data_IF_884659799876
#
_entry.id   IF_884659799876
#
_cell.length_a   1.000
_cell.length_b   1.000
_cell.length_c   1.000
_cell.angle_alpha   90.00
_cell.angle_beta   90.00
_cell.angle_gamma   90.00
#
_symmetry.space_group_name_H-M   'P 1'
#
loop_
_entity.id
_entity.type
_entity.pdbx_description
1 polymer ?
#
# COMPACT_ATOMS: atom_id res chain seq x y z
N UNK A 1 2.92 -24.12 -19.37
CA UNK A 1 2.09 -25.43 -18.34
C UNK A 1 1.99 -26.58 -18.20
N UNK A 2 1.99 -26.91 -19.64
CA UNK A 2 2.08 -28.63 -19.80
C UNK A 2 3.65 -29.37 -18.80
N UNK A 3 4.55 -28.78 -19.71
CA UNK A 3 6.26 -29.46 -19.28
C UNK A 3 6.00 -29.49 -17.67
N UNK A 4 5.52 -28.25 -16.80
CA UNK A 4 6.04 -28.68 -15.50
C UNK A 4 5.05 -29.79 -14.80
N UNK A 5 3.91 -30.04 -15.40
CA UNK A 5 3.02 -31.36 -15.10
C UNK A 5 3.63 -32.57 -14.95
N UNK A 6 4.65 -32.96 -15.74
CA UNK A 6 5.41 -34.06 -15.76
C UNK A 6 6.32 -34.14 -14.79
N UNK A 7 7.14 -32.68 -13.92
CA UNK A 7 7.82 -32.69 -13.17
C UNK A 7 7.54 -33.31 -11.71
N UNK A 8 6.82 -33.13 -11.47
CA UNK A 8 5.96 -33.14 -9.89
C UNK A 8 5.05 -35.05 -9.93
N UNK A 9 5.76 -35.76 -8.41
CA UNK A 9 4.60 -36.34 -8.16
C UNK A 9 3.58 -35.58 -7.37
N UNK A 10 2.34 -37.04 -7.94
CA UNK A 10 0.87 -36.47 -7.56
C UNK A 10 0.55 -35.56 -6.69
N UNK A 11 1.20 -35.70 -5.06
CA UNK A 11 1.32 -35.36 -4.56
C UNK A 11 1.65 -33.56 -4.24
N UNK A 12 3.19 -33.87 -4.96
CA UNK A 12 3.61 -32.50 -4.65
C UNK A 12 2.88 -31.49 -5.86
N UNK A 13 2.41 -32.08 -7.08
CA UNK A 13 1.52 -31.66 -7.76
C UNK A 13 0.23 -30.89 -7.76
N UNK A 14 -0.58 -31.77 -6.38
CA UNK A 14 -1.87 -30.74 -5.99
C UNK A 14 -1.23 -29.44 -4.82
N UNK A 15 0.41 -29.98 -4.24
CA UNK A 15 0.39 -28.69 -3.90
C UNK A 15 0.48 -27.36 -4.66
N UNK A 16 1.48 -27.81 -5.56
CA UNK A 16 2.21 -26.97 -6.35
C UNK A 16 0.51 -26.17 -7.24
N UNK A 17 -0.69 -27.01 -7.25
CA UNK A 17 -2.02 -26.07 -7.66
C UNK A 17 -3.33 -25.35 -6.79
N UNK A 18 -2.69 -25.97 -5.31
CA UNK A 18 -3.03 -25.26 -4.21
C UNK A 18 -2.62 -24.06 -4.10
N UNK A 19 -1.31 -23.87 -4.52
CA UNK A 19 -0.35 -22.50 -4.30
C UNK A 19 -0.16 -21.82 -5.35
N UNK A 20 -0.92 -22.01 -6.35
CA UNK A 20 -1.24 -21.22 -7.56
C UNK A 20 -2.86 -21.08 -7.01
N UNK A 21 -3.73 -21.72 -6.83
CA UNK A 21 -5.18 -21.15 -6.41
C UNK A 21 -5.02 -20.16 -5.37
N UNK A 22 -3.91 -19.98 -4.24
CA UNK A 22 -3.64 -19.24 -3.23
C UNK A 22 -2.93 -17.73 -3.56
N UNK A 23 -1.83 -17.83 -4.82
CA UNK A 23 -1.84 -16.91 -5.02
C UNK A 23 -2.39 -15.90 -6.12
N UNK A 24 -3.47 -16.52 -6.78
CA UNK A 24 -4.39 -15.90 -7.57
C UNK A 24 -5.72 -15.53 -6.60
N UNK A 25 -5.82 -15.43 -5.60
CA UNK A 25 -6.97 -15.37 -4.48
C UNK A 25 -6.13 -13.78 -3.84
N UNK A 26 -4.62 -14.31 -3.46
CA UNK A 26 -3.89 -13.27 -2.84
C UNK A 26 -3.59 -12.23 -3.64
N UNK A 27 -4.07 -12.54 -5.01
CA UNK A 27 -3.64 -11.08 -6.08
C UNK A 27 -4.63 -10.49 -6.43
N UNK A 28 -5.64 -11.34 -6.73
CA UNK A 28 -7.10 -10.23 -6.23
C UNK A 28 -7.46 -9.25 -5.08
N UNK A 29 -7.30 -7.73 -5.89
CA UNK A 29 -7.44 -6.78 -4.83
C UNK A 29 -8.87 -6.48 -4.67
N UNK A 30 -10.01 -7.40 -5.47
CA UNK A 30 -11.51 -6.95 -4.96
C UNK A 30 -11.30 -8.12 -3.82
N UNK A 31 -10.73 -9.39 -3.38
CA UNK A 31 -10.98 -10.47 -2.58
C UNK A 31 -10.61 -9.43 -1.11
N UNK A 32 -9.12 -9.12 -1.32
CA UNK A 32 -8.44 -7.71 -0.32
C UNK A 32 -9.28 -7.22 -0.13
N UNK A 33 -9.84 -6.27 -0.81
CA UNK A 33 -10.98 -5.37 -0.51
C UNK A 33 -12.01 -5.93 0.06
N UNK A 34 -12.36 -6.88 -0.51
CA UNK A 34 -13.68 -7.29 0.70
C UNK A 34 -13.78 -7.47 1.95
N UNK A 35 -12.82 -8.36 2.08
CA UNK A 35 -12.14 -9.06 3.60
C UNK A 35 -11.68 -7.50 4.29
N UNK A 36 -11.15 -6.43 4.02
CA UNK A 36 -11.27 -5.14 4.65
C UNK A 36 -12.08 -4.38 5.06
N UNK A 37 -13.83 -4.57 4.19
CA UNK A 37 -14.69 -4.39 4.42
C UNK A 37 -15.46 -4.60 5.29
N UNK A 38 -15.46 -6.10 5.09
CA UNK A 38 -15.89 -6.78 6.09
C UNK A 38 -15.32 -6.98 7.63
N UNK A 39 -14.33 -6.58 7.60
CA UNK A 39 -13.16 -6.12 8.77
C UNK A 39 -14.05 -5.18 9.65
N UNK A 40 -14.04 -3.99 8.89
CA UNK A 40 -14.69 -2.37 9.13
C UNK A 40 -15.94 -1.98 9.79
N UNK A 41 -16.96 -3.40 9.13
CA UNK A 41 -17.98 -3.48 9.20
C UNK A 41 -18.14 -3.69 10.50
N UNK A 42 -17.72 -5.43 10.82
CA UNK A 42 -17.31 -6.07 12.06
C UNK A 42 -16.78 -4.87 13.09
N UNK A 43 -15.95 -4.20 12.76
CA UNK A 43 -15.20 -3.33 14.06
C UNK A 43 -16.30 -2.21 14.46
N UNK A 44 -17.02 -1.64 13.76
CA UNK A 44 -18.35 -0.76 13.71
C UNK A 44 -19.24 -1.20 14.29
N UNK A 45 -19.73 -2.42 14.17
CA UNK A 45 -20.71 -3.37 15.06
C UNK A 45 -19.80 -3.45 16.68
N UNK A 46 -18.94 -4.30 16.27
CA UNK A 46 -17.98 -4.50 17.96
C UNK A 46 -18.10 -3.22 18.88
N UNK A 47 -17.81 -1.73 17.94
CA UNK A 47 -17.79 -0.65 19.05
C UNK A 47 -19.18 -0.60 19.47
N UNK A 48 -20.37 -0.89 18.65
CA UNK A 48 -21.66 -0.34 19.19
C UNK A 48 -22.44 -1.23 20.33
N UNK A 49 -21.80 -2.56 20.70
CA UNK A 49 -22.34 -3.40 21.42
C UNK A 49 -21.06 -3.34 22.84
N UNK A 50 -21.79 -4.44 23.59
CA UNK A 50 -21.12 -4.79 25.01
C UNK A 50 -19.58 -5.51 24.69
N UNK A 51 -18.92 -5.64 23.79
CA UNK A 51 -17.60 -6.53 23.39
C UNK A 51 -16.92 -5.32 23.05
N UNK A 52 -16.76 -3.74 23.08
CA UNK A 52 -16.24 -2.60 23.16
C UNK A 52 -15.38 -2.87 24.32
N UNK A 53 -15.84 -2.86 25.42
CA UNK A 53 -15.09 -2.59 26.65
C UNK A 53 -14.09 -3.69 26.60
N UNK A 54 -14.18 -5.01 26.28
CA UNK A 54 -13.49 -5.76 26.06
C UNK A 54 -12.13 -5.66 24.96
N UNK A 55 -12.83 -5.32 24.07
CA UNK A 55 -11.57 -5.05 22.84
C UNK A 55 -10.69 -3.98 23.14
N UNK A 56 -11.40 -2.71 23.70
CA UNK A 56 -10.54 -1.70 24.07
C UNK A 56 -9.30 -1.99 25.08
N UNK A 57 -9.86 -2.37 25.91
CA UNK A 57 -9.09 -3.18 27.15
C UNK A 57 -7.75 -3.79 26.47
N UNK A 58 -7.86 -4.73 25.54
CA UNK A 58 -7.27 -5.73 24.43
C UNK A 58 -5.90 -5.01 24.32
N UNK A 59 -6.55 -3.85 23.13
CA UNK A 59 -5.75 -2.57 22.49
C UNK A 59 -4.97 -2.10 23.04
N UNK A 60 -5.48 -1.62 24.50
CA UNK A 60 -4.44 -0.77 25.25
C UNK A 60 -3.61 -1.47 26.20
N UNK A 61 -3.79 -3.16 25.95
CA UNK A 61 -2.90 -3.64 26.57
C UNK A 61 -1.30 -3.44 26.46
N UNK A 62 -0.31 -3.15 27.33
CA UNK A 62 0.87 -3.09 27.04
C UNK A 62 1.82 -4.17 26.78
N UNK A 63 2.31 -4.23 25.30
CA UNK A 63 2.81 -5.06 24.53
C UNK A 63 4.54 -4.42 24.96
N UNK A 64 5.52 -5.13 25.84
CA UNK A 64 6.50 -4.96 26.15
C UNK A 64 8.07 -5.74 25.40
N UNK A 65 8.25 -5.06 24.59
CA UNK A 65 9.29 -5.41 23.50
C UNK A 65 10.58 -4.64 24.18
N UNK A 66 11.88 -5.63 24.52
CA UNK A 66 12.96 -5.26 25.04
C UNK A 66 13.86 -5.84 24.66
N UNK A 67 15.68 -4.95 25.00
CA UNK A 67 16.67 -5.88 25.00
C UNK A 67 17.01 -5.30 26.00
N UNK A 68 17.38 -6.39 27.77
CA UNK A 68 18.05 -5.49 28.49
C UNK A 68 17.60 -4.56 29.28
N UNK A 69 18.39 -3.03 29.69
CA UNK A 69 17.51 -1.80 29.43
C UNK A 69 17.10 -0.79 28.80
N UNK A 70 16.42 -1.68 27.42
CA UNK A 70 16.26 -0.72 25.87
C UNK A 70 14.75 -1.06 26.17
N UNK A 71 13.49 -0.34 26.96
CA UNK A 71 12.25 -1.17 26.65
C UNK A 71 11.22 -0.51 26.27
N UNK A 72 10.65 -0.57 24.91
CA UNK A 72 9.90 -0.06 24.41
C UNK A 72 8.04 -0.42 24.47
N UNK A 73 7.65 0.11 25.30
CA UNK A 73 6.00 0.05 25.85
C UNK A 73 5.54 0.31 24.57
N UNK A 74 4.70 -0.54 23.90
CA UNK A 74 3.58 -0.59 22.55
C UNK A 74 2.47 -0.55 23.47
N UNK A 75 1.16 -0.09 23.31
CA UNK A 75 0.01 -0.79 23.11
C UNK A 75 -0.53 -1.86 21.77
N UNK A 76 -1.22 -2.60 22.08
CA UNK A 76 -1.71 -3.55 20.97
C UNK A 76 -1.81 -2.54 19.86
N UNK A 77 -2.72 -1.48 19.81
CA UNK A 77 -3.67 -0.64 19.31
C UNK A 77 -1.67 0.49 18.43
N UNK A 78 -0.78 0.75 19.59
CA UNK A 78 0.36 1.70 18.71
C UNK A 78 0.93 0.26 17.60
N UNK A 79 1.29 -1.03 18.48
CA UNK A 79 1.95 -1.94 16.94
C UNK A 79 0.99 -1.93 16.21
N UNK A 80 -0.11 -1.96 16.03
CA UNK A 80 -1.05 -2.43 14.68
C UNK A 80 -1.02 -0.36 13.88
N UNK A 81 -0.39 0.27 14.25
CA UNK A 81 -0.79 1.72 13.71
C UNK A 81 0.73 2.32 13.02
N UNK A 82 1.64 1.22 14.03
CA UNK A 82 3.47 2.14 13.64
C UNK A 82 3.85 0.63 13.53
N UNK A 83 3.79 0.07 13.28
CA UNK A 83 4.54 -1.22 13.02
C UNK A 83 3.96 -2.23 11.78
N UNK A 84 3.05 -2.44 11.89
CA UNK A 84 2.40 -2.92 10.53
C UNK A 84 1.91 -2.45 9.74
N UNK A 85 1.75 -0.52 10.29
CA UNK A 85 1.65 0.08 9.04
C UNK A 85 3.02 0.51 8.61
N UNK A 86 4.40 0.15 8.83
CA UNK A 86 5.26 0.26 8.55
C UNK A 86 5.93 -0.88 7.35
N UNK A 87 5.23 -1.84 7.65
CA UNK A 87 5.46 -2.87 6.96
C UNK A 87 4.12 -2.66 5.26
N UNK A 88 2.98 -2.02 5.87
CA UNK A 88 2.13 -1.72 4.50
C UNK A 88 2.99 -0.44 3.69
N UNK A 89 3.51 0.18 4.24
CA UNK A 89 4.35 1.61 3.93
C UNK A 89 5.76 1.31 3.20
N UNK A 90 5.97 -0.05 3.34
CA UNK A 90 7.26 -0.64 2.45
C UNK A 90 6.65 -1.43 0.79
N UNK A 91 5.63 -2.37 0.84
CA UNK A 91 4.48 -2.21 -0.12
C UNK A 91 4.66 -1.23 -0.94
N UNK A 92 3.75 -0.26 -0.49
CA UNK A 92 3.59 1.22 -1.00
C UNK A 92 5.02 1.64 -1.57
N UNK A 93 5.81 1.86 -0.79
CA UNK A 93 7.20 1.97 -1.23
C UNK A 93 7.84 1.06 -2.24
N UNK A 94 8.05 0.35 -2.46
CA UNK A 94 8.09 -0.90 -3.23
C UNK A 94 7.29 -0.79 -4.83
N UNK A 95 5.99 -0.48 -4.76
CA UNK A 95 5.36 -0.25 -5.97
C UNK A 95 5.75 0.91 -6.37
N UNK A 96 6.02 2.03 -5.79
CA UNK A 96 6.01 3.60 -5.99
C UNK A 96 7.66 3.45 -6.64
N UNK A 97 8.43 2.67 -6.20
CA UNK A 97 10.19 2.36 -6.66
C UNK A 97 10.10 1.64 -8.19
N UNK A 98 9.06 0.57 -8.10
CA UNK A 98 8.60 0.10 -9.49
C UNK A 98 8.21 0.73 -10.01
N UNK A 99 7.09 1.82 -10.21
CA UNK A 99 6.81 2.43 -11.13
C UNK A 99 7.89 3.67 -11.23
N UNK A 100 8.64 4.05 -10.66
CA UNK A 100 9.79 4.91 -11.22
C UNK A 100 10.34 4.24 -12.19
N UNK A 101 10.92 2.86 -12.03
CA UNK A 101 12.48 2.18 -12.34
C UNK A 101 11.80 1.82 -13.50
N UNK A 102 10.55 1.01 -14.12
CA UNK A 102 10.04 0.47 -15.38
C UNK A 102 8.44 0.73 -15.95
N UNK A 103 7.58 1.35 -14.74
CA UNK A 103 6.24 1.67 -14.84
C UNK A 103 6.27 2.49 -15.51
N UNK A 104 4.79 3.41 -15.14
CA UNK A 104 4.18 4.85 -15.98
C UNK A 104 4.95 6.27 -15.49
N UNK A 105 5.80 6.37 -14.33
CA UNK A 105 6.39 7.05 -13.87
C UNK A 105 7.98 7.05 -14.09
N UNK A 106 8.33 6.42 -15.25
CA UNK A 106 9.57 6.41 -15.84
C UNK A 106 9.58 7.10 -17.31
N UNK A 107 7.84 6.98 -17.44
CA UNK A 107 8.15 8.61 -18.51
C UNK A 107 7.75 10.06 -18.01
N UNK A 108 8.62 11.14 -18.00
CA UNK A 108 8.17 11.87 -17.27
C UNK A 108 7.16 12.40 -17.82
N UNK A 109 6.68 13.01 -19.32
CA UNK A 109 6.04 13.38 -20.14
C UNK A 109 4.16 12.58 -19.95
N UNK A 110 4.69 10.96 -19.78
CA UNK A 110 3.21 10.47 -19.45
C UNK A 110 2.48 10.21 -17.65
N UNK A 111 3.55 10.71 -16.87
CA UNK A 111 3.59 10.21 -15.30
C UNK A 111 2.65 11.51 -15.25
N UNK A 112 3.40 12.98 -15.75
CA UNK A 112 2.63 14.28 -15.43
C UNK A 112 1.33 14.54 -15.65
N UNK A 113 0.58 13.93 -16.28
CA UNK A 113 -0.80 14.25 -15.91
C UNK A 113 -1.43 13.25 -14.77
N UNK A 114 -1.41 12.53 -14.28
CA UNK A 114 -1.61 11.75 -12.98
C UNK A 114 -0.87 12.14 -11.26
N UNK A 115 -0.05 12.71 -11.80
CA UNK A 115 1.08 13.21 -10.91
C UNK A 115 -0.02 14.55 -10.75
N UNK A 116 0.50 15.43 -11.40
CA UNK A 116 -0.16 17.00 -10.84
C UNK A 116 -1.59 16.82 -10.57
N UNK A 117 -2.37 15.84 -11.35
CA UNK A 117 -3.83 15.83 -10.71
C UNK A 117 -3.91 15.18 -9.47
N UNK A 118 -2.86 14.77 -9.10
CA UNK A 118 -3.18 14.30 -7.62
C UNK A 118 -2.56 15.41 -6.80
N UNK A 119 -1.79 16.60 -7.43
CA UNK A 119 -2.01 17.69 -6.53
C UNK A 119 -3.43 18.34 -6.53
N UNK A 120 -4.20 18.47 -7.52
CA UNK A 120 -5.39 18.89 -7.44
C UNK A 120 -6.06 18.17 -6.28
N UNK A 121 -5.85 16.71 -5.98
CA UNK A 121 -6.51 15.71 -5.37
C UNK A 121 -6.62 16.08 -4.35
N UNK A 122 -4.85 16.38 -3.78
CA UNK A 122 -4.69 16.65 -2.29
C UNK A 122 -5.42 18.53 -1.87
N UNK A 123 -5.27 19.41 -3.21
CA UNK A 123 -4.88 20.63 -2.36
C UNK A 123 -6.71 21.30 -2.48
N UNK A 124 -7.65 20.79 -3.26
CA UNK A 124 -8.79 21.27 -3.32
C UNK A 124 -9.63 20.61 -2.32
N UNK A 125 -9.60 19.20 -1.59
CA UNK A 125 -9.95 18.68 -0.38
C UNK A 125 -9.20 19.47 0.60
N UNK A 126 -8.15 19.48 0.53
CA UNK A 126 -7.81 20.45 2.04
C UNK A 126 -8.41 22.00 1.98
N UNK A 127 -8.68 22.66 0.81
CA UNK A 127 -9.05 23.83 0.98
C UNK A 127 -10.72 23.92 1.58
N UNK A 128 -11.33 22.80 1.12
CA UNK A 128 -12.61 22.42 1.81
C UNK A 128 -12.79 22.31 3.09
N UNK A 129 -11.94 21.83 3.15
CA UNK A 129 -12.01 20.95 4.30
C UNK A 129 -11.80 22.65 5.79
N UNK A 130 -10.41 23.33 5.15
CA UNK A 130 -10.41 24.55 5.79
C UNK A 130 -11.29 25.36 5.77
N UNK A 131 -12.12 25.58 4.59
CA UNK A 131 -13.34 26.75 4.94
C UNK A 131 -14.47 26.33 5.83
N UNK A 132 -14.63 25.20 6.39
CA UNK A 132 -15.13 24.57 7.07
C UNK A 132 -14.32 24.11 8.74
N UNK A 133 -13.07 24.59 8.88
CA UNK A 133 -12.58 24.70 9.63
C UNK A 133 -11.94 26.21 10.41
N UNK A 134 -11.99 26.60 9.90
CA UNK A 134 -11.36 28.25 9.88
C UNK A 134 -11.67 28.43 11.49
N UNK A 135 -12.20 28.43 12.14
CA UNK A 135 -12.04 28.53 13.72
C UNK A 135 -11.52 27.45 14.71
N UNK A 136 -11.32 26.25 14.13
CA UNK A 136 -10.43 25.89 14.89
C UNK A 136 -9.46 24.71 14.75
N UNK A 137 -9.98 23.02 14.52
CA UNK A 137 -9.57 22.27 13.97
C UNK A 137 -8.54 21.85 12.59
N UNK A 138 -7.67 22.97 12.61
CA UNK A 138 -6.92 23.22 11.05
C UNK A 138 -6.16 22.24 10.97
N UNK A 139 -5.59 21.49 11.75
CA UNK A 139 -4.51 20.25 11.71
C UNK A 139 -5.49 19.39 11.20
N UNK A 140 -6.60 18.63 10.68
CA UNK A 140 -7.51 17.53 9.97
C UNK A 140 -7.44 18.14 8.42
N UNK A 141 -6.57 19.25 7.70
CA UNK A 141 -6.53 19.44 6.77
C UNK A 141 -6.05 18.57 5.96
N UNK A 142 -5.00 17.44 6.36
CA UNK A 142 -4.34 16.84 5.94
C UNK A 142 -5.96 14.93 5.37
N UNK A 143 -6.47 15.18 6.42
CA UNK A 143 -7.46 13.57 6.29
C UNK A 143 -8.14 13.51 5.07
N UNK A 144 -9.07 14.49 4.54
CA UNK A 144 -9.63 14.45 3.50
C UNK A 144 -8.71 13.87 1.74
N UNK A 145 -7.24 14.22 2.07
CA UNK A 145 -6.46 14.23 1.19
C UNK A 145 -6.06 13.20 0.55
N UNK A 146 -6.26 12.14 1.41
CA UNK A 146 -5.79 10.61 1.30
C UNK A 146 -6.46 9.93 0.40
N UNK A 147 -6.08 8.98 -0.69
CA UNK A 147 -7.08 8.09 -1.04
C UNK A 147 -6.36 6.33 -0.93
N UNK A 148 -7.06 5.48 -0.34
CA UNK A 148 -7.09 4.08 -0.05
C UNK A 148 -6.83 3.37 -1.57
N UNK A 149 -5.79 3.12 -2.25
CA UNK A 149 -5.73 2.55 -3.41
C UNK A 149 -6.00 1.08 -3.46
N UNK A 150 -6.09 0.33 -2.28
CA UNK A 150 -6.13 -1.55 -2.09
C UNK A 150 -8.25 -1.64 -2.51
N UNK A 151 -8.56 -0.83 -1.46
CA UNK A 151 -10.10 -0.24 -1.33
C UNK A 151 -10.80 0.66 -3.41
N UNK A 152 -10.14 0.98 -3.65
CA UNK A 152 -10.27 1.75 -4.42
C UNK A 152 -9.99 1.04 -6.14
N UNK A 153 -9.04 0.51 -6.19
CA UNK A 153 -8.53 -0.31 -6.86
C UNK A 153 -9.57 -2.07 -6.90
N UNK A 154 -9.95 -2.14 -5.96
CA UNK A 154 -10.88 -3.31 -5.54
C UNK A 154 -12.04 -2.90 -6.01
N UNK A 155 -12.76 -2.35 -5.40
CA UNK A 155 -13.89 -1.39 -6.33
C UNK A 155 -14.26 -1.14 -7.77
N UNK A 156 -13.28 -0.61 -8.33
CA UNK A 156 -12.96 -0.54 -9.97
C UNK A 156 -12.85 -2.17 -10.22
N UNK A 157 -12.26 -2.80 -9.86
CA UNK A 157 -11.90 -3.96 -10.59
C UNK A 157 -13.42 -4.95 -10.71
N UNK A 158 -14.29 -4.93 -9.90
CA UNK A 158 -15.42 -4.96 -9.92
C UNK A 158 -16.32 -5.23 -11.23
N UNK A 159 -15.90 -4.00 -11.74
CA UNK A 159 -16.47 -3.48 -13.12
C UNK A 159 -15.61 -4.63 -13.93
N UNK A 160 -14.94 -5.25 -13.71
CA UNK A 160 -14.25 -6.07 -14.64
C UNK A 160 -13.53 -5.44 -15.55
N UNK A 161 -13.50 -6.01 -17.12
CA UNK A 161 -13.22 -5.60 -18.26
C UNK A 161 -14.02 -4.49 -19.44
N UNK A 162 -14.97 -4.13 -18.36
CA UNK A 162 -15.63 -3.18 -18.89
C UNK A 162 -14.70 -1.40 -18.57
N UNK A 163 -14.19 -1.54 -17.61
CA UNK A 163 -12.84 -0.12 -17.80
C UNK A 163 -11.64 -0.73 -18.57
N UNK A 164 -11.49 0.79 -19.34
CA UNK A 164 -10.30 0.48 -20.48
C UNK A 164 -8.85 0.55 -19.35
N UNK A 165 -7.66 0.06 -19.69
CA UNK A 165 -6.63 -0.15 -19.42
C UNK A 165 -6.16 1.07 -18.96
N UNK A 166 -6.16 2.02 -19.80
CA UNK A 166 -5.66 3.34 -19.48
C UNK A 166 -6.42 4.09 -18.50
N UNK A 167 -7.60 3.92 -17.69
CA UNK A 167 -8.26 4.47 -16.43
C UNK A 167 -7.83 3.67 -15.71
N UNK A 168 -7.52 2.39 -15.62
CA UNK A 168 -6.85 1.64 -14.43
C UNK A 168 -5.48 2.34 -14.07
N UNK A 169 -4.61 2.23 -15.24
CA UNK A 169 -3.04 3.15 -15.24
C UNK A 169 -3.39 4.03 -14.72
N UNK A 170 -4.28 5.00 -15.18
CA UNK A 170 -4.50 6.88 -14.66
C UNK A 170 -4.33 6.33 -13.07
N UNK A 171 -5.52 6.02 -12.67
CA UNK A 171 -5.74 5.83 -11.52
C UNK A 171 -5.17 5.21 -10.69
N UNK A 172 -4.25 4.40 -10.74
CA UNK A 172 -3.01 3.11 -10.13
C UNK A 172 -1.88 4.81 -9.91
N UNK A 173 -1.41 5.25 -10.93
CA UNK A 173 -0.43 5.85 -11.08
C UNK A 173 -0.68 7.66 -10.28
N UNK A 174 -2.00 8.16 -10.34
CA UNK A 174 -2.53 9.15 -9.95
C UNK A 174 -2.39 8.91 -8.16
N UNK A 175 -2.87 7.50 -8.11
CA UNK A 175 -3.47 7.40 -6.39
C UNK A 175 -2.19 7.10 -5.67
N UNK A 176 -0.95 6.18 -6.07
CA UNK A 176 0.56 6.52 -5.86
C UNK A 176 1.41 7.83 -5.63
N UNK A 177 0.57 8.65 -6.10
CA UNK A 177 1.45 10.13 -6.73
C UNK A 177 0.73 10.68 -4.96
N UNK A 178 -0.49 10.53 -5.16
CA UNK A 178 -1.18 10.65 -3.69
C UNK A 178 -0.79 10.21 -2.69
N UNK A 179 -0.75 9.01 -2.92
CA UNK A 179 -0.24 8.51 -1.38
C UNK A 179 1.37 9.05 -0.98
N UNK A 180 2.12 9.07 -2.02
CA UNK A 180 3.44 9.86 -1.86
C UNK A 180 3.75 11.49 -1.44
N UNK A 181 2.49 12.04 -2.01
CA UNK A 181 1.93 13.83 -1.34
C UNK A 181 1.31 13.38 0.40
N UNK A 182 0.51 12.38 0.17
CA UNK A 182 -0.12 11.90 2.16
C UNK A 182 1.63 11.95 2.88
N UNK A 183 2.38 10.89 2.69
CA UNK A 183 3.71 10.46 3.13
C UNK A 183 4.53 11.86 3.44
N UNK A 184 5.06 12.57 2.47
CA UNK A 184 5.18 13.75 2.63
C UNK A 184 4.84 14.90 4.05
N UNK A 185 3.55 14.73 3.45
CA UNK A 185 2.59 16.09 4.43
C UNK A 185 2.17 14.91 6.11
N UNK A 186 2.48 13.90 6.51
CA UNK A 186 2.30 12.96 7.36
C UNK A 186 4.47 13.44 8.21
N UNK A 187 5.21 13.36 7.18
CA UNK A 187 6.45 13.68 7.56
C UNK A 187 6.60 15.31 7.79
N UNK A 188 6.52 15.80 7.35
CA UNK A 188 7.01 17.45 7.15
C UNK A 188 5.65 18.31 8.60
N UNK A 189 4.28 17.72 8.33
CA UNK A 189 3.33 18.53 9.52
C UNK A 189 2.85 17.71 10.03
N UNK A 190 2.84 16.67 10.86
CA UNK A 190 2.49 16.08 11.70
C UNK A 190 3.47 15.24 12.85
N UNK A 191 5.24 15.26 12.46
CA UNK A 191 6.06 14.92 13.20
C UNK A 191 6.04 15.80 14.76
N UNK A 192 6.56 14.77 15.60
CA UNK A 192 6.54 15.18 17.12
C UNK A 192 8.15 15.62 17.47
N UNK A 193 9.34 16.56 17.98
CA UNK A 193 10.29 16.96 18.25
C UNK A 193 11.31 15.81 18.16
N UNK A 194 11.93 15.71 17.32
CA UNK A 194 12.50 14.71 16.95
C UNK A 194 13.69 14.31 17.87
N UNK A 195 14.44 13.34 18.81
CA UNK A 195 15.13 13.37 19.28
C UNK A 195 16.32 13.10 18.58
N UNK A 196 17.54 14.13 18.74
CA UNK A 196 18.78 13.81 17.86
C UNK A 196 19.20 12.24 17.81
N UNK A 197 19.15 12.11 18.75
CA UNK A 197 20.48 10.73 18.88
C UNK A 197 19.83 9.72 18.23
N UNK A 198 18.59 9.57 18.49
CA UNK A 198 17.82 8.19 17.73
C UNK A 198 17.84 8.31 16.19
N UNK A 199 17.30 9.65 15.67
CA UNK A 199 17.40 10.18 14.36
C UNK A 199 19.21 10.15 13.76
N UNK A 200 20.16 10.67 14.81
CA UNK A 200 21.35 10.27 14.29
C UNK A 200 21.67 8.42 13.98
N UNK A 201 20.82 7.73 14.64
CA UNK A 201 20.63 5.91 14.50
C UNK A 201 19.77 5.68 13.41
N UNK A 202 19.28 6.47 13.18
CA UNK A 202 18.29 5.70 11.93
C UNK A 202 19.17 6.36 10.63
N UNK A 203 19.52 7.55 11.01
CA UNK A 203 20.45 8.14 9.41
C UNK A 203 21.56 7.08 9.63
N UNK A 204 22.27 6.14 10.30
CA UNK A 204 23.09 5.57 10.64
C UNK A 204 23.06 4.09 9.53
N UNK A 205 22.05 3.86 10.26
CA UNK A 205 21.17 2.54 9.64
C UNK A 205 20.96 2.87 8.20
N UNK A 206 20.20 3.65 7.72
CA UNK A 206 20.17 4.31 6.71
C UNK A 206 20.99 4.17 5.39
N UNK A 207 22.85 4.44 6.06
CA UNK A 207 23.92 4.80 5.51
C UNK A 207 24.18 3.48 4.79
N UNK A 208 23.76 2.55 5.84
CA UNK A 208 24.23 1.17 5.73
C UNK A 208 23.20 0.28 4.87
N UNK A 209 22.18 0.50 5.15
CA UNK A 209 21.57 0.17 3.43
C UNK A 209 21.54 0.58 2.25
N UNK A 210 21.73 2.03 2.41
CA UNK A 210 22.47 2.23 1.12
C UNK A 210 23.87 1.68 0.56
N UNK A 211 24.51 1.54 1.73
CA UNK A 211 25.57 0.92 1.06
C UNK A 211 25.84 -0.87 0.80
N UNK A 212 24.44 -1.82 1.17
CA UNK A 212 24.22 -2.96 1.40
C UNK A 212 23.82 -2.62 -0.09
N UNK A 213 22.96 -2.10 -0.42
CA UNK A 213 22.21 -1.29 -2.31
C UNK A 213 23.14 -1.30 -3.33
N UNK A 214 24.66 -0.27 -2.78
CA UNK A 214 25.59 -0.47 -3.20
C UNK A 214 26.36 -1.38 -3.74
N UNK A 215 26.58 -1.98 -2.51
CA UNK A 215 27.56 -3.81 -3.29
C UNK A 215 26.35 -4.48 -3.63
N UNK A 216 25.46 -4.39 -4.20
CA UNK A 216 24.39 -5.18 -4.57
C UNK A 216 24.51 -6.61 -4.09
N UNK A 217 23.83 -6.46 -2.61
CA UNK A 217 23.49 -7.58 -1.63
C UNK A 217 22.36 -8.55 -2.11
N UNK A 218 22.20 -9.66 -3.03
CA UNK A 218 20.89 -9.91 -3.24
C UNK A 218 20.43 -10.77 -2.22
N UNK A 219 20.77 -11.03 -0.94
CA UNK A 219 20.12 -11.65 -0.10
C UNK A 219 18.46 -10.64 1.02
N UNK A 220 17.83 -11.01 1.23
CA UNK A 220 16.59 -10.38 1.61
C UNK A 220 16.92 -10.12 3.23
N UNK A 221 17.25 -11.21 3.78
CA UNK A 221 17.64 -11.25 5.46
C UNK A 221 18.03 -9.81 5.90
N UNK A 222 18.98 -9.44 5.47
CA UNK A 222 20.00 -8.37 6.27
C UNK A 222 18.97 -6.98 6.11
N UNK A 223 18.02 -6.66 4.61
CA UNK A 223 17.49 -5.60 4.11
C UNK A 223 16.08 -5.75 5.80
N UNK A 224 15.77 -6.83 5.95
CA UNK A 224 14.45 -7.07 6.75
C UNK A 224 15.35 -6.52 8.00
N UNK A 225 16.51 -7.24 8.41
CA UNK A 225 17.31 -6.93 9.89
C UNK A 225 17.32 -5.47 10.23
N UNK A 226 17.98 -4.60 9.17
CA UNK A 226 18.01 -3.68 9.05
C UNK A 226 16.70 -2.26 9.06
N UNK A 227 15.61 -2.91 8.20
CA UNK A 227 14.68 -2.22 8.40
C UNK A 227 14.27 -2.22 9.54
N UNK A 228 14.26 -3.25 10.30
CA UNK A 228 13.46 -3.40 11.65
C UNK A 228 13.84 -2.51 12.78
N UNK A 229 15.30 -2.40 12.29
CA UNK A 229 16.87 -1.76 13.35
C UNK A 229 16.25 -0.22 12.69
N UNK A 230 15.65 0.17 11.81
CA UNK A 230 15.21 1.24 11.46
C UNK A 230 14.34 1.80 11.56
N UNK A 231 13.11 0.93 11.69
CA UNK A 231 11.48 1.12 12.27
C UNK A 231 11.81 1.75 13.97
N UNK A 232 12.39 0.76 14.79
CA UNK A 232 12.93 1.12 15.91
C UNK A 232 13.54 1.80 16.55
N UNK A 233 14.59 2.76 15.71
CA UNK A 233 15.43 3.94 16.00
C UNK A 233 14.30 5.08 15.33
N UNK A 234 13.51 4.59 14.44
CA UNK A 234 12.70 6.17 14.44
C UNK A 234 11.25 5.87 15.21
N UNK A 235 10.69 4.88 15.57
CA UNK A 235 9.79 5.15 16.99
C UNK A 235 10.20 5.52 17.93
N UNK A 236 11.83 5.52 18.10
CA UNK A 236 12.03 6.02 19.24
C UNK A 236 12.42 7.54 18.96
N UNK A 237 12.91 7.91 17.83
CA UNK A 237 13.27 9.68 17.69
C UNK A 237 11.87 10.73 17.84
N UNK A 238 10.89 9.51 18.13
CA UNK A 238 9.55 10.78 17.40
C UNK A 238 9.08 11.03 16.33
N UNK A 239 9.67 10.48 15.50
CA UNK A 239 9.71 11.03 13.89
C UNK A 239 8.47 9.41 13.97
N UNK A 240 7.56 9.86 12.43
CA UNK A 240 6.61 8.80 12.37
C UNK A 240 7.34 7.44 11.67
N UNK A 241 7.23 5.90 12.59
CA UNK A 241 7.74 4.95 12.57
C UNK A 241 7.61 4.02 11.05
N UNK A 242 6.15 4.91 10.43
CA UNK A 242 5.84 3.84 8.94
C UNK A 242 6.85 4.85 8.25
N UNK A 243 7.76 5.40 8.47
CA UNK A 243 8.36 5.95 7.44
C UNK A 243 9.67 4.95 6.91
N UNK A 244 10.32 4.53 8.34
CA UNK A 244 11.09 3.22 8.01
C UNK A 244 10.63 2.50 6.59
N UNK A 245 9.56 1.88 6.62
CA UNK A 245 9.15 1.11 5.40
C UNK A 245 9.49 1.76 4.12
N UNK A 246 9.19 3.34 4.16
CA UNK A 246 9.65 3.58 2.54
C UNK A 246 10.87 3.59 2.07
N UNK A 247 11.89 4.38 3.09
CA UNK A 247 13.12 4.25 3.54
C UNK A 247 13.77 3.03 2.81
N UNK A 248 13.05 1.86 3.36
CA UNK A 248 13.81 0.63 3.49
C UNK A 248 13.46 -0.26 1.74
N UNK A 249 12.13 0.51 1.32
CA UNK A 249 11.97 0.11 -0.04
C UNK A 249 12.65 0.66 -0.79
N UNK A 250 12.78 2.19 -0.97
CA UNK A 250 14.37 2.83 -1.51
C UNK A 250 15.35 1.73 -1.54
N UNK A 251 16.02 1.30 -0.62
CA UNK A 251 17.30 1.18 -0.31
C UNK A 251 17.43 -0.05 -1.04
N UNK A 252 16.32 -1.08 -1.21
CA UNK A 252 16.56 -2.91 -1.65
C UNK A 252 17.09 -2.28 -3.27
N UNK A 253 17.82 -3.21 -3.97
CA UNK A 253 18.32 -3.57 -5.03
C UNK A 253 16.95 -4.20 -6.13
N UNK A 254 16.97 -2.67 -7.16
CA UNK A 254 15.75 -3.11 -8.28
C UNK A 254 16.52 -4.17 -9.45
N UNK A 255 17.60 -4.02 -9.43
CA UNK A 255 18.25 -4.36 -10.59
C UNK A 255 18.96 -6.12 -10.64
N UNK A 256 18.27 -6.56 -11.65
CA UNK A 256 18.98 -8.05 -11.74
C UNK A 256 20.56 -8.12 -12.01
N UNK A 257 21.02 -9.05 -11.38
CA UNK A 257 22.37 -9.75 -10.95
C UNK A 257 23.16 -10.47 -11.51
N UNK A 258 22.47 -10.52 -13.45
CA UNK A 258 22.73 -11.52 -14.14
C UNK A 258 22.32 -11.04 -15.16
N UNK A 259 23.39 -11.17 -16.28
CA UNK A 259 23.52 -10.57 -17.65
C UNK A 259 22.15 -11.31 -18.30
N UNK A 260 20.99 -11.11 -19.03
CA UNK A 260 19.77 -12.07 -18.89
C UNK A 260 20.41 -12.43 -20.72
N UNK A 261 20.98 -11.52 -21.28
CA UNK A 261 21.84 -12.07 -22.84
C UNK A 261 22.45 -13.35 -22.99
N UNK A 262 23.23 -13.75 -21.54
CA UNK A 262 23.94 -14.40 -21.43
C UNK A 262 23.32 -16.03 -20.54
N UNK A 263 22.25 -15.37 -20.23
CA UNK A 263 21.60 -16.58 -19.06
C UNK A 263 21.14 -17.66 -19.65
N UNK A 264 20.43 -18.09 -20.95
CA UNK A 264 19.96 -18.96 -22.04
C UNK A 264 21.24 -19.38 -22.16
N UNK A 265 22.47 -18.79 -22.86
CA UNK A 265 23.88 -19.98 -23.12
C UNK A 265 24.04 -20.37 -22.17
N UNK A 266 24.32 -19.87 -21.05
CA UNK A 266 25.03 -20.60 -19.71
C UNK A 266 24.13 -21.48 -18.85
N UNK A 267 22.64 -21.82 -19.17
CA UNK A 267 21.40 -22.62 -19.41
C UNK A 267 21.64 -23.55 -20.06
N UNK A 268 21.96 -23.64 -21.25
CA UNK A 268 22.28 -24.65 -22.63
C UNK A 268 23.37 -25.32 -21.87
N UNK A 269 24.42 -24.77 -21.28
CA UNK A 269 25.72 -25.14 -21.09
C UNK A 269 25.93 -26.17 -19.44
N UNK A 270 24.57 -26.00 -18.82
CA UNK A 270 24.27 -26.43 -17.48
C UNK A 270 23.54 -27.88 -17.35
N UNK A 271 22.38 -27.94 -18.32
CA UNK A 271 21.93 -29.03 -18.61
C UNK A 271 22.45 -30.29 -18.49
N UNK A 272 23.22 -30.17 -19.90
CA UNK A 272 23.97 -31.27 -20.02
C UNK A 272 24.68 -32.12 -18.94
N UNK A 273 25.78 -30.98 -18.25
CA UNK A 273 26.65 -31.32 -17.36
C UNK A 273 25.76 -31.74 -15.54
N UNK A 274 24.07 -31.43 -15.83
CA UNK A 274 23.34 -31.77 -14.69
C UNK A 274 22.75 -33.18 -14.81
N UNK A 275 22.54 -33.38 -16.28
CA UNK A 275 22.08 -35.26 -16.88
C UNK A 275 23.06 -35.90 -16.62
N UNK A 276 24.53 -35.77 -17.06
CA UNK A 276 25.82 -36.13 -17.36
C UNK A 276 25.90 -36.52 -15.43
N UNK A 277 25.58 -36.41 -15.05
CA UNK A 277 25.67 -36.06 -12.92
C UNK A 277 25.22 -36.93 -12.37
N UNK A 278 23.51 -36.85 -12.80
CA UNK A 278 22.29 -37.29 -12.60
C UNK A 278 22.66 -39.01 -12.93
N UNK A 279 22.49 -39.96 -11.18
CA UNK A 279 22.17 -41.29 -11.28
C UNK A 279 21.04 -41.37 -10.56
N UNK A 280 20.15 -42.44 -12.03
CA UNK A 280 19.29 -42.86 -11.38
C UNK A 280 18.97 -43.90 -10.42
N UNK A 281 19.49 -44.89 -10.51
CA UNK A 281 20.00 -45.88 -9.04
C UNK A 281 20.21 -45.13 -7.83
N UNK A 282 21.06 -44.38 -7.90
CA UNK A 282 21.50 -43.67 -6.51
C UNK A 282 20.51 -42.73 -5.82
N UNK A 283 20.92 -42.94 -4.57
CA UNK A 283 20.13 -41.88 -3.98
C UNK A 283 20.70 -40.24 -3.67
N UNK A 284 19.44 -39.54 -4.05
CA UNK A 284 19.78 -38.05 -4.36
C UNK A 284 20.86 -37.68 -3.09
N UNK A 285 20.86 -37.96 -1.98
CA UNK A 285 21.62 -37.59 -1.00
C UNK A 285 23.05 -37.82 -1.15
N UNK A 286 23.00 -38.95 -1.99
CA UNK A 286 24.79 -39.28 -2.15
C UNK A 286 24.94 -39.08 -3.14
N UNK A 287 24.36 -38.29 -4.26
CA UNK A 287 24.76 -37.74 -5.13
C UNK A 287 25.67 -36.33 -5.49
N UNK A 288 26.75 -36.13 -4.36
CA UNK A 288 27.52 -34.96 -3.96
C UNK A 288 27.91 -33.74 -5.19
N UNK A 289 28.08 -34.24 -6.57
CA UNK A 289 28.39 -33.63 -7.54
C UNK A 289 27.05 -33.14 -8.51
N UNK A 290 26.09 -33.94 -8.26
CA UNK A 290 24.78 -33.21 -8.99
C UNK A 290 24.14 -32.06 -7.83
N UNK A 291 24.41 -32.22 -6.82
CA UNK A 291 23.66 -31.71 -5.64
C UNK A 291 24.55 -30.51 -5.27
N UNK A 292 25.69 -30.35 -5.77
CA UNK A 292 26.49 -29.02 -5.90
C UNK A 292 26.35 -28.28 -7.40
N UNK A 293 25.89 -29.22 -8.12
CA UNK A 293 25.77 -28.33 -9.55
C UNK A 293 24.37 -27.42 -10.01
N UNK A 294 23.32 -28.40 -9.18
CA UNK A 294 22.02 -27.74 -8.67
C UNK A 294 21.99 -26.52 -8.43
N UNK A 295 22.94 -26.88 -6.81
CA UNK A 295 22.76 -25.75 -5.95
C UNK A 295 23.35 -24.11 -7.07
N UNK A 296 24.67 -24.41 -7.99
CA UNK A 296 24.96 -23.79 -8.61
C UNK A 296 24.05 -22.69 -9.56
N UNK A 297 22.88 -23.72 -10.10
CA UNK A 297 21.95 -23.08 -10.81
C UNK A 297 21.02 -22.34 -10.19
N UNK A 298 20.67 -22.88 -8.77
CA UNK A 298 19.92 -22.10 -8.12
C UNK A 298 19.94 -21.09 -7.37
N UNK A 299 21.39 -20.95 -7.32
CA UNK A 299 22.49 -19.77 -6.76
C UNK A 299 22.10 -18.32 -8.15
N UNK A 300 22.34 -19.13 -9.06
CA UNK A 300 21.83 -18.04 -10.10
C UNK A 300 20.60 -17.75 -10.35
N UNK A 301 19.85 -18.45 -10.74
CA UNK A 301 18.57 -18.26 -10.75
C UNK A 301 17.85 -17.52 -9.97
N UNK A 302 18.34 -17.34 -8.38
CA UNK A 302 18.11 -16.80 -7.24
C UNK A 302 18.59 -14.91 -7.85
N UNK A 303 19.64 -14.78 -8.78
CA UNK A 303 20.14 -13.57 -9.02
C UNK A 303 19.20 -12.97 -10.27
N UNK A 304 18.65 -13.72 -10.72
CA UNK A 304 17.84 -13.39 -11.99
C UNK A 304 16.83 -12.26 -11.09
N UNK A 305 15.77 -12.75 -10.12
CA UNK A 305 14.79 -12.13 -9.79
C UNK A 305 15.76 -11.29 -8.79
N UNK A 306 15.15 -9.59 -9.16
CA UNK A 306 15.71 -8.84 -8.17
C UNK A 306 15.28 -9.02 -6.80
N UNK A 307 15.81 -8.64 -5.88
CA UNK A 307 15.82 -8.48 -4.15
C UNK A 307 14.42 -7.92 -4.17
N UNK A 308 14.04 -6.65 -4.50
CA UNK A 308 12.76 -5.85 -4.86
C UNK A 308 11.29 -6.69 -4.89
N UNK A 309 11.40 -7.39 -6.01
CA UNK A 309 9.91 -8.07 -6.43
C UNK A 309 10.37 -9.35 -5.90
N UNK A 310 11.18 -9.80 -4.71
CA UNK A 310 10.81 -11.14 -4.12
C UNK A 310 10.57 -10.65 -2.83
N UNK A 311 10.95 -9.28 -2.17
CA UNK A 311 10.33 -8.68 -1.05
C UNK A 311 8.88 -8.37 -1.42
N UNK A 312 8.25 -7.73 -2.40
CA UNK A 312 6.89 -7.73 -3.25
C UNK A 312 6.16 -8.73 -2.58
N UNK A 313 6.53 -9.75 -3.27
CA UNK A 313 6.17 -10.94 -3.41
C UNK A 313 6.13 -11.88 -1.89
N UNK A 314 6.38 -11.24 -1.24
CA UNK A 314 6.68 -11.97 0.34
C UNK A 314 5.56 -11.50 0.94
N UNK A 315 5.69 -10.11 0.56
CA UNK A 315 4.57 -9.32 1.93
C UNK A 315 3.53 -8.75 1.59
N UNK A 316 3.09 -8.96 0.13
CA UNK A 316 2.02 -8.31 -0.27
C UNK A 316 1.02 -9.43 -0.01
N UNK A 317 1.04 -10.55 0.14
CA UNK A 317 -0.53 -11.38 0.53
C UNK A 317 -0.71 -10.98 2.11
N UNK A 318 0.50 -11.24 3.03
CA UNK A 318 0.50 -10.73 4.35
C UNK A 318 0.10 -9.03 4.55
N UNK A 319 0.11 -8.20 3.78
CA UNK A 319 -0.37 -6.80 3.95
C UNK A 319 -1.96 -6.77 3.62
N UNK A 320 -2.26 -7.53 2.53
CA UNK A 320 -3.40 -7.49 2.10
C UNK A 320 -4.47 -7.96 2.93
N UNK A 321 -4.50 -9.59 3.27
CA UNK A 321 -4.81 -10.02 3.80
C UNK A 321 -5.10 -10.35 5.70
N UNK A 322 -3.99 -9.62 5.77
CA UNK A 322 -3.83 -9.82 7.77
C UNK A 322 -3.72 -8.13 8.13
N UNK A 323 -2.53 -7.64 7.46
CA UNK A 323 -2.17 -6.50 7.87
C UNK A 323 -3.44 -5.61 7.61
N UNK A 324 -3.64 -4.73 6.34
CA UNK A 324 -4.79 -3.90 6.45
C UNK A 324 -6.16 -4.76 6.73
N UNK A 325 -6.46 -5.77 6.55
CA UNK A 325 -8.20 -6.18 7.77
C UNK A 325 -7.90 -5.70 9.17
N UNK A 326 -6.53 -6.30 10.05
CA UNK A 326 -6.38 -5.90 11.31
C UNK A 326 -6.07 -4.37 11.72
N UNK A 327 -5.93 -3.63 10.60
CA UNK A 327 -5.59 -2.30 10.88
C UNK A 327 -6.61 -1.51 10.65
N UNK A 328 -7.59 -2.18 9.35
CA UNK A 328 -9.50 -1.88 9.22
C UNK A 328 -10.17 -2.10 10.55
N UNK A 329 -9.99 -3.47 11.71
CA UNK A 329 -10.86 -3.70 12.29
C UNK A 329 -10.19 -2.36 14.00
N UNK A 330 -9.40 -2.15 13.99
CA UNK A 330 -8.82 -1.92 14.76
C UNK A 330 -8.61 -0.63 14.90
N UNK A 331 -8.91 0.36 13.67
CA UNK A 331 -9.12 1.81 13.84
C UNK A 331 -10.36 2.42 13.12
N UNK A 332 -11.05 1.28 12.61
CA UNK A 332 -12.96 1.98 12.26
C UNK A 332 -13.65 1.32 13.40
N UNK A 333 -13.16 1.42 14.71
CA UNK A 333 -13.78 1.35 15.97
C UNK A 333 -14.54 2.41 16.90
N UNK A 334 -15.55 3.07 15.80
CA UNK A 334 -16.68 4.18 15.86
C UNK A 334 -17.60 3.76 16.85
N UNK A 335 -17.52 4.32 17.94
CA UNK A 335 -18.69 4.40 18.98
C UNK A 335 -19.78 5.51 18.89
N UNK A 336 -20.62 4.74 18.52
CA UNK A 336 -21.77 5.83 18.04
C UNK A 336 -22.75 6.18 19.33
N UNK A 337 -22.53 5.34 20.32
CA UNK A 337 -23.86 4.69 22.05
C UNK A 337 -23.00 6.21 22.99
N UNK A 338 -24.29 6.68 22.59
CA UNK A 338 -24.38 7.81 24.23
C UNK A 338 -23.43 9.46 23.11
N UNK A 339 -23.31 9.37 21.73
CA UNK A 339 -23.08 10.67 20.76
C UNK A 339 -24.21 11.19 20.67
N UNK A 340 -24.35 12.58 20.98
CA UNK A 340 -25.33 13.27 20.05
C UNK A 340 -25.18 13.33 18.35
N UNK A 341 -25.89 12.25 17.95
CA UNK A 341 -25.94 12.69 16.38
C UNK A 341 -26.20 13.53 15.86
N UNK A 342 -26.71 14.42 16.12
CA UNK A 342 -27.10 15.85 15.37
C UNK A 342 -25.82 16.63 15.93
N UNK A 343 -25.23 16.48 17.12
CA UNK A 343 -23.64 17.28 17.32
C UNK A 343 -22.88 17.12 16.31
N UNK A 344 -22.83 15.47 16.07
CA UNK A 344 -21.96 14.28 14.92
C UNK A 344 -22.01 15.03 13.85
N UNK A 345 -23.29 15.36 13.29
CA UNK A 345 -23.59 15.54 11.66
C UNK A 345 -22.95 17.20 11.93
N UNK A 346 -23.78 18.40 12.23
CA UNK A 346 -22.83 19.36 12.45
C UNK A 346 -21.79 19.97 12.25
N UNK A 347 -20.90 19.09 13.27
CA UNK A 347 -19.17 19.53 13.46
C UNK A 347 -18.86 19.95 12.41
N UNK A 348 -17.94 21.04 12.70
CA UNK A 348 -17.34 21.56 11.17
C UNK A 348 -15.70 20.33 10.79
N UNK A 349 -15.84 19.32 11.72
CA UNK A 349 -14.64 17.96 11.26
C UNK A 349 -15.39 17.25 10.23
N UNK A 350 -16.19 17.03 11.01
CA UNK A 350 -17.22 15.77 9.81
C UNK A 350 -17.64 16.57 8.65
N UNK A 351 -18.40 18.01 8.87
CA UNK A 351 -18.64 18.55 7.03
C UNK A 351 -17.13 18.77 6.39
N UNK A 352 -16.46 18.63 7.27
CA UNK A 352 -15.09 19.14 6.27
C UNK A 352 -14.36 17.89 5.83
N UNK A 353 -14.47 16.59 6.41
CA UNK A 353 -13.61 15.85 5.84
C UNK A 353 -14.33 15.24 4.65
N UNK A 354 -15.54 15.03 5.16
CA UNK A 354 -17.26 14.22 3.97
C UNK A 354 -17.22 14.51 2.68
N UNK A 355 -17.09 16.08 2.75
CA UNK A 355 -17.39 17.38 1.76
C UNK A 355 -15.82 16.99 0.95
N UNK A 356 -15.01 17.49 1.93
CA UNK A 356 -13.55 17.32 1.10
C UNK A 356 -12.94 16.29 0.16
N UNK A 357 -13.55 14.56 0.82
CA UNK A 357 -13.60 13.40 -0.01
C UNK A 357 -14.58 13.68 -1.03
N UNK A 358 -15.72 13.71 -0.68
CA UNK A 358 -16.50 13.84 -1.66
C UNK A 358 -16.92 14.62 -2.89
N UNK A 359 -16.67 15.62 -2.73
CA UNK A 359 -16.85 16.78 -3.46
C UNK A 359 -15.35 17.32 -3.90
N UNK A 360 -14.30 17.67 -2.87
CA UNK A 360 -12.87 17.97 -3.13
C UNK A 360 -12.10 16.94 -4.07
N UNK A 361 -11.85 15.82 -3.67
CA UNK A 361 -11.25 14.82 -4.67
C UNK A 361 -11.77 14.98 -5.85
N UNK A 362 -13.21 14.52 -6.44
CA UNK A 362 -13.25 14.79 -7.65
C UNK A 362 -13.21 16.27 -8.72
N UNK A 363 -13.56 17.20 -8.00
CA UNK A 363 -13.30 18.84 -8.03
C UNK A 363 -11.57 18.72 -8.55
N UNK A 364 -10.80 18.34 -7.85
CA UNK A 364 -9.76 18.98 -7.22
C UNK A 364 -9.04 17.62 -8.40
N UNK A 365 -9.36 16.10 -9.10
CA UNK A 365 -8.51 15.74 -9.79
C UNK A 365 -8.74 16.18 -11.00
N UNK A 366 -10.33 16.38 -11.51
CA UNK A 366 -11.39 16.67 -13.00
C UNK A 366 -10.82 17.85 -13.31
N UNK A 367 -10.98 18.90 -12.39
CA UNK A 367 -9.82 20.64 -12.49
C UNK A 367 -8.73 20.68 -13.08
N UNK A 368 -8.06 19.55 -12.47
CA UNK A 368 -6.66 19.68 -12.23
C UNK A 368 -6.31 19.12 -13.71
N UNK A 369 -6.85 17.82 -13.93
CA UNK A 369 -6.85 17.38 -15.54
C UNK A 369 -7.23 18.02 -16.65
N UNK A 370 -7.97 18.74 -16.31
CA UNK A 370 -8.86 19.48 -17.21
C UNK A 370 -7.98 20.87 -18.07
N UNK A 371 -7.13 21.71 -16.94
CA UNK A 371 -6.31 22.69 -17.03
C UNK A 371 -5.61 22.23 -17.49
N UNK A 372 -4.67 21.32 -17.23
CA UNK A 372 -3.25 20.74 -18.28
C UNK A 372 -3.52 20.05 -19.48
N UNK A 373 -4.55 19.61 -19.97
CA UNK A 373 -4.97 19.14 -21.08
C UNK A 373 -5.46 20.36 -21.92
N UNK A 374 -6.12 21.34 -21.46
CA UNK A 374 -6.49 22.74 -22.05
C UNK A 374 -5.42 23.66 -22.33
N UNK A 375 -4.02 23.70 -21.38
CA UNK A 375 -2.95 23.98 -21.58
C UNK A 375 -2.05 23.40 -22.54
N UNK A 376 -2.33 22.33 -23.25
CA UNK A 376 -1.48 21.76 -23.97
C UNK A 376 -0.62 21.04 -23.23
N UNK A 377 -0.09 21.21 -22.16
CA UNK A 377 0.68 20.43 -20.96
C UNK A 377 0.76 18.90 -20.88
N UNK A 378 -0.14 18.59 -21.29
CA UNK A 378 0.01 16.99 -21.27
C UNK A 378 -1.37 16.54 -22.18
N UNK A 379 -1.54 15.25 -22.55
CA UNK A 379 -2.77 14.52 -23.21
C UNK A 379 -3.48 13.41 -22.10
N UNK A 380 -4.74 13.03 -23.10
CA UNK A 380 -5.49 11.89 -22.21
C UNK A 380 -5.02 10.71 -22.45
N UNK A 381 -5.07 9.44 -21.75
CA UNK A 381 -4.58 8.51 -22.02
C UNK A 381 -5.03 7.84 -22.93
N UNK A 382 -4.59 6.74 -23.87
CA UNK A 382 -5.34 6.19 -25.14
C UNK A 382 -6.99 5.69 -24.06
N UNK A 383 -7.69 5.80 -24.95
CA UNK A 383 -9.24 5.39 -24.57
C UNK A 383 -9.81 5.56 -23.39
N UNK A 384 -9.34 6.72 -22.59
CA UNK A 384 -9.82 7.52 -21.60
C UNK A 384 -10.46 8.90 -22.29
N UNK A 385 -12.32 9.13 -21.78
CA UNK A 385 -12.81 9.82 -21.50
C UNK A 385 -12.88 10.27 -20.44
N UNK A 386 -13.36 11.55 -20.63
CA UNK A 386 -13.86 12.75 -19.50
C UNK A 386 -14.53 12.76 -18.25
N UNK A 387 -15.95 11.80 -18.98
CA UNK A 387 -16.20 11.07 -18.18
C UNK A 387 -15.93 9.86 -17.36
N UNK A 388 -15.02 9.45 -17.77
CA UNK A 388 -14.38 8.07 -16.95
C UNK A 388 -13.17 8.94 -15.58
N UNK A 389 -12.57 10.08 -16.29
CA UNK A 389 -11.75 11.35 -14.99
C UNK A 389 -12.47 11.54 -13.92
N UNK A 390 -13.63 11.86 -14.40
CA UNK A 390 -14.70 12.31 -13.39
C UNK A 390 -15.10 11.06 -12.45
N UNK A 391 -15.11 10.05 -12.74
CA UNK A 391 -15.56 9.00 -12.40
C UNK A 391 -14.52 8.47 -11.35
N UNK A 392 -13.19 8.06 -12.02
CA UNK A 392 -11.91 8.32 -11.31
C UNK A 392 -11.74 9.17 -9.88
N UNK A 393 -11.99 10.64 -10.15
CA UNK A 393 -12.07 11.44 -8.98
C UNK A 393 -12.73 10.87 -8.05
N UNK A 394 -14.07 10.35 -8.18
CA UNK A 394 -15.14 9.99 -7.32
C UNK A 394 -14.88 9.13 -6.74
N UNK A 395 -14.08 7.85 -6.88
CA UNK A 395 -13.37 7.30 -6.89
C UNK A 395 -12.26 7.37 -5.86
N UNK A 396 -11.39 7.83 -6.10
CA UNK A 396 -10.54 8.72 -5.58
C UNK A 396 -10.64 9.40 -4.21
N UNK A 397 -12.16 9.82 -3.67
CA UNK A 397 -12.95 10.17 -2.67
C UNK A 397 -12.80 8.88 -1.72
N UNK A 398 -12.69 7.60 -2.06
CA UNK A 398 -11.93 6.79 -0.93
C UNK A 398 -10.83 6.95 -0.35
N UNK A 399 -10.76 7.45 1.10
CA UNK A 399 -9.83 7.62 1.90
C UNK A 399 -9.59 6.63 2.66
N UNK A 400 -10.55 5.68 3.32
CA UNK A 400 -10.33 5.02 4.31
C UNK A 400 -9.80 4.86 5.68
N UNK A 401 -8.64 3.90 5.00
CA UNK A 401 -7.63 3.32 5.95
C UNK A 401 -6.45 4.52 6.02
N UNK A 402 -5.88 5.18 5.04
CA UNK A 402 -4.85 6.26 5.23
C UNK A 402 -5.48 7.37 5.62
N UNK A 403 -7.25 7.95 5.60
CA UNK A 403 -7.42 9.15 6.46
C UNK A 403 -7.30 8.60 7.37
N UNK A 404 -8.09 7.30 8.00
CA UNK A 404 -8.16 6.81 9.31
C UNK A 404 -7.08 7.12 10.36
N UNK A 405 -5.73 6.70 9.72
CA UNK A 405 -4.56 7.20 9.96
C UNK A 405 -4.47 8.66 10.61
N UNK A 406 -4.37 9.25 9.15
CA UNK A 406 -4.34 10.59 9.21
C UNK A 406 -5.12 11.59 10.41
N UNK A 407 -6.19 10.46 10.80
CA UNK A 407 -7.28 11.35 11.67
C UNK A 407 -6.33 11.54 12.92
N UNK A 408 -6.02 10.14 13.47
CA UNK A 408 -5.69 9.76 14.62
C UNK A 408 -4.08 11.03 15.28
N UNK A 409 -3.12 11.02 13.87
CA UNK A 409 -1.83 12.00 13.49
C UNK A 409 -2.73 13.29 13.94
N UNK A 410 -3.24 13.66 13.53
CA UNK A 410 -3.93 15.20 13.00
C UNK A 410 -4.67 15.66 14.74
N UNK A 411 -5.16 14.45 15.43
CA UNK A 411 -5.73 14.85 16.39
C UNK A 411 -4.81 13.49 17.73
N UNK A 412 -4.48 13.61 18.42
CA UNK A 412 -3.70 13.00 18.93
C UNK A 412 -4.05 12.91 20.30
N UNK A 413 -5.32 13.81 20.88
CA UNK A 413 -5.88 14.78 22.21
C UNK A 413 -7.07 14.59 22.07
N UNK A 414 -8.00 14.64 21.11
CA UNK A 414 -8.65 15.52 21.06
C UNK A 414 -9.75 14.29 20.31
N UNK A 415 -10.58 13.54 21.39
CA UNK A 415 -10.74 12.45 21.22
C UNK A 415 -12.62 12.82 20.42
N UNK A 416 -13.01 13.62 20.72
CA UNK A 416 -13.93 14.34 19.47
C UNK A 416 -13.57 14.11 18.47
N UNK A 417 -13.15 15.19 18.19
CA UNK A 417 -12.92 15.24 16.96
C UNK A 417 -12.29 14.08 15.71
N UNK A 418 -11.15 13.44 16.57
CA UNK A 418 -11.04 11.76 15.75
C UNK A 418 -12.27 10.89 15.92
N UNK A 419 -13.48 11.13 16.71
CA UNK A 419 -14.63 10.43 16.38
C UNK A 419 -15.19 10.61 15.18
N UNK A 420 -15.56 12.34 15.15
CA UNK A 420 -16.05 12.87 13.94
C UNK A 420 -15.36 12.83 12.53
N UNK A 421 -14.03 12.83 12.77
CA UNK A 421 -13.08 12.50 11.51
C UNK A 421 -13.48 11.23 11.10
N UNK A 422 -13.52 9.94 12.10
CA UNK A 422 -13.44 8.53 11.91
C UNK A 422 -14.92 7.95 10.90
N UNK A 423 -16.22 9.05 11.45
CA UNK A 423 -17.52 8.61 11.13
C UNK A 423 -17.40 9.22 9.77
N UNK A 424 -17.15 10.41 9.81
CA UNK A 424 -17.19 11.39 8.34
C UNK A 424 -16.36 10.34 7.12
N UNK A 425 -15.38 10.04 7.34
CA UNK A 425 -14.01 9.26 6.42
C UNK A 425 -15.10 7.78 6.12
N UNK A 426 -16.08 7.14 7.18
CA UNK A 426 -16.53 5.54 6.86
C UNK A 426 -17.49 5.67 5.79
N UNK A 427 -18.32 7.21 6.09
CA UNK A 427 -19.48 7.50 5.65
C UNK A 427 -19.25 8.05 4.77
N UNK A 428 -18.19 8.85 4.24
CA UNK A 428 -17.33 9.55 2.83
C UNK A 428 -17.22 8.22 1.59
N UNK A 429 -16.24 7.37 2.58
CA UNK A 429 -15.98 6.46 1.17
C UNK A 429 -16.70 5.85 1.32
N UNK A 430 -17.72 5.09 1.59
CA UNK A 430 -18.91 4.45 1.38
C UNK A 430 -19.70 4.90 0.17
N UNK A 431 -20.10 6.30 0.45
CA UNK A 431 -20.73 6.86 -0.68
C UNK A 431 -19.92 7.51 -1.68
N UNK A 432 -18.36 7.63 -1.69
CA UNK A 432 -17.94 7.50 -3.24
C UNK A 432 -17.70 6.60 -3.95
N UNK A 433 -17.39 5.23 -3.05
CA UNK A 433 -17.32 3.90 -3.28
C UNK A 433 -18.96 3.82 -4.05
N UNK A 434 -20.19 3.76 -3.77
CA UNK A 434 -21.46 3.64 -3.77
C UNK A 434 -21.20 4.57 -5.32
N UNK A 435 -21.40 5.89 -5.24
CA UNK A 435 -21.86 6.64 -6.31
C UNK A 435 -20.17 6.37 -7.66
N UNK A 436 -19.19 6.29 -7.48
CA UNK A 436 -18.09 5.79 -8.28
C UNK A 436 -18.39 4.59 -9.18
N UNK A 437 -18.77 3.81 -8.15
CA UNK A 437 -19.56 2.28 -8.58
C UNK A 437 -20.17 2.82 -9.80
N UNK A 438 -21.60 3.16 -9.51
CA UNK A 438 -22.78 3.53 -10.27
C UNK A 438 -22.11 4.32 -11.57
N UNK A 439 -21.51 5.24 -10.97
CA UNK A 439 -21.30 6.22 -12.10
C UNK A 439 -20.59 5.50 -13.77
N UNK A 440 -19.75 4.63 -12.77
CA UNK A 440 -18.52 4.08 -13.67
C UNK A 440 -19.44 2.76 -14.73
N UNK A 441 -19.96 2.56 -13.79
CA UNK A 441 -21.03 1.40 -14.37
C UNK A 441 -22.32 1.82 -15.72
N UNK A 442 -22.13 2.99 -15.21
CA UNK A 442 -23.31 3.65 -16.61
C UNK A 442 -22.53 4.30 -17.40
N UNK A 443 -21.24 5.12 -17.53
CA UNK A 443 -20.16 5.19 -18.83
C UNK A 443 -19.90 4.06 -19.45
N UNK A 444 -19.02 2.89 -18.50
CA UNK A 444 -18.44 2.02 -19.07
C UNK A 444 -19.80 0.66 -19.74
N UNK A 445 -20.47 1.12 -20.27
CA UNK A 445 -21.46 -0.14 -20.55
C UNK A 445 -20.96 -1.27 -21.15
N UNK A 446 -19.89 -1.18 -22.60
CA UNK A 446 -19.45 -1.68 -23.13
C UNK A 446 -18.00 -2.34 -22.99
N UNK A 447 -17.69 -3.50 -22.90
CA UNK A 447 -16.30 -3.81 -23.22
C UNK A 447 -15.11 -2.87 -23.88
N UNK A 448 -14.58 -2.88 -23.07
CA UNK A 448 -13.32 -1.56 -23.98
C UNK A 448 -13.15 -2.40 -24.82
N UNK A 449 -12.51 -1.42 -26.03
CA UNK A 449 -11.87 -2.07 -27.27
C UNK A 449 -10.49 -2.94 -27.18
N UNK A 450 -10.30 -4.36 -27.14
CA UNK A 450 -8.95 -5.05 -26.78
C UNK A 450 -7.80 -3.97 -27.04
N UNK A 451 -6.89 -3.55 -26.77
CA UNK A 451 -5.72 -3.03 -27.03
C UNK A 451 -5.19 -3.72 -27.88
N UNK A 452 -4.62 -3.81 -29.36
CA UNK A 452 -3.48 -4.65 -30.39
C UNK A 452 -2.79 -4.24 -29.78
#
# INVERSE_FOLDING_TARGET
MAATEQLFNVRERKRFERHDIWERIAESGTISAAVMVIAAIAAVICANTDAYEAIHHFLETPLYVGLGNLTAGLTVELFVNDFLMAIFFLLVGIELKYEMTVGELKNPRQAMLPMLAAVGGVVVPACIYLIFNHAGAHNGWAIPMATDIAFALGVLSLLGNRVPNGVRVFFSTLAIADDLISIAAIAIFYGQSPNPFWLGAAALVTCALVWLNKTQHYRLAPYSVLGLLLWFCMFKSGVHATLAGVILAFTIPAKCGVKLDSLTDWLGECLPLLDDRYDDEAHILGQHDFTVSTTKVERVMHRVTPPLIRMERLISTPVNFVILPIFAFVNAQVRLVGVDMSTLLTDPVTLGVYFGMLLGKPIGIFGMTFALVKLKISELPHNVNWHMIAGVGILGGIGFTMSILISGLAFPTAQFEVLAAKAAILAGSVTAAVLGMIYMSVICKHPAPKDE
#
